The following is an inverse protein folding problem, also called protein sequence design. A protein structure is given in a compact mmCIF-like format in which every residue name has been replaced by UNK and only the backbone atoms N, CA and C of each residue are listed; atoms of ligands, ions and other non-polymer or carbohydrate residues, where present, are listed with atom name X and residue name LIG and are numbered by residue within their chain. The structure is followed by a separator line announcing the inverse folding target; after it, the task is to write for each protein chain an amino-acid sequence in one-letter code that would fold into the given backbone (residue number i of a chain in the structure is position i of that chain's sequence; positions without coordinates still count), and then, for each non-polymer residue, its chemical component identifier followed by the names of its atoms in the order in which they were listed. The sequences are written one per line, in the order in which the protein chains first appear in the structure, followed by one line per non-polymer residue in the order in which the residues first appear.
data_IF_856761618327
#
_entry.id   IF_856761618327
#
_cell.length_a   1.000
_cell.length_b   1.000
_cell.length_c   1.000
_cell.angle_alpha   90.00
_cell.angle_beta   90.00
_cell.angle_gamma   90.00
#
_symmetry.space_group_name_H-M   'P 1'
#
loop_
_entity.id
_entity.type
_entity.pdbx_description
1 polymer ?
#
# COMPACT_ATOMS: atom_id res chain seq x y z
N UNK A 1 -22.69 14.70 -2.73
CA UNK A 1 -21.91 13.55 -1.85
C UNK A 1 -21.09 13.04 -3.22
N UNK A 2 -19.65 13.11 -2.99
CA UNK A 2 -18.72 12.81 -4.25
C UNK A 2 -18.30 11.48 -3.88
N UNK A 3 -19.08 10.15 -4.27
CA UNK A 3 -18.37 8.86 -4.09
C UNK A 3 -16.94 8.60 -5.21
N UNK A 4 -16.23 8.38 -4.10
CA UNK A 4 -14.78 7.83 -4.27
C UNK A 4 -14.90 6.45 -5.05
N UNK A 5 -15.55 6.56 -6.26
CA UNK A 5 -15.54 5.31 -7.54
C UNK A 5 -13.94 4.68 -7.29
N UNK A 6 -13.65 3.53 -6.75
CA UNK A 6 -12.66 2.76 -7.04
C UNK A 6 -12.88 2.01 -8.02
N UNK A 7 -12.43 2.09 -9.00
CA UNK A 7 -12.38 1.12 -9.79
C UNK A 7 -11.19 0.43 -9.69
N UNK A 8 -11.96 -1.04 -9.47
CA UNK A 8 -10.97 -2.15 -9.64
C UNK A 8 -10.40 -2.20 -11.08
N UNK A 9 -9.65 -3.06 -10.84
CA UNK A 9 -8.95 -2.86 -12.27
C UNK A 9 -9.40 -4.43 -12.54
N UNK A 10 -9.70 -4.81 -13.54
CA UNK A 10 -9.98 -5.89 -14.10
C UNK A 10 -9.54 -7.20 -14.38
N UNK A 11 -9.34 -7.77 -13.17
CA UNK A 11 -8.24 -8.70 -12.70
C UNK A 11 -7.22 -8.77 -13.24
N UNK A 12 -6.79 -7.48 -14.06
CA UNK A 12 -5.37 -7.87 -14.41
C UNK A 12 -3.88 -7.63 -13.26
N UNK A 13 -3.29 -8.60 -13.55
CA UNK A 13 -2.34 -8.94 -13.02
C UNK A 13 -0.78 -8.55 -13.26
N UNK A 14 -0.44 -7.19 -13.10
CA UNK A 14 0.72 -6.61 -13.67
C UNK A 14 1.82 -7.36 -12.84
N UNK A 15 2.87 -7.54 -13.97
CA UNK A 15 4.23 -8.22 -13.43
C UNK A 15 4.83 -7.18 -12.59
N UNK A 16 5.21 -7.04 -11.31
CA UNK A 16 6.47 -6.00 -10.84
C UNK A 16 7.80 -7.04 -11.12
N UNK A 17 8.46 -5.61 -11.49
CA UNK A 17 10.30 -6.00 -11.23
C UNK A 17 10.92 -5.96 -10.31
N UNK A 18 11.58 -6.44 -9.48
CA UNK A 18 12.61 -6.65 -8.09
C UNK A 18 13.80 -6.32 -8.67
N UNK A 19 14.40 -5.26 -8.08
CA UNK A 19 16.14 -5.23 -7.87
C UNK A 19 16.70 -6.34 -7.14
N UNK A 20 17.98 -5.85 -6.49
CA UNK A 20 18.73 -7.33 -6.21
C UNK A 20 18.79 -6.47 -4.95
N UNK A 21 17.56 -5.82 -4.28
CA UNK A 21 17.72 -5.51 -2.88
C UNK A 21 16.37 -5.77 -2.45
N UNK A 22 15.78 -6.16 -3.75
CA UNK A 22 14.02 -6.49 -2.92
C UNK A 22 13.04 -5.84 -3.44
N UNK A 23 13.70 -4.39 -3.82
CA UNK A 23 12.78 -3.42 -3.67
C UNK A 23 12.31 -3.35 -5.49
N UNK A 24 10.73 -2.87 -5.57
CA UNK A 24 10.01 -3.04 -6.84
C UNK A 24 10.22 -1.94 -7.66
N UNK A 25 10.89 -2.01 -9.14
CA UNK A 25 10.83 -1.34 -9.84
C UNK A 25 10.03 -0.86 -11.04
N UNK A 26 10.00 0.04 -12.13
CA UNK A 26 9.13 0.48 -13.04
C UNK A 26 8.25 0.98 -12.50
N UNK A 27 7.76 1.20 -13.24
CA UNK A 27 5.84 2.25 -12.94
C UNK A 27 5.00 1.30 -12.18
N UNK A 28 4.88 0.08 -12.94
CA UNK A 28 4.17 -0.92 -11.55
C UNK A 28 4.35 -1.09 -10.55
N UNK A 29 6.01 -0.69 -10.15
CA UNK A 29 6.69 -0.96 -8.95
C UNK A 29 6.00 1.04 -7.83
N UNK A 30 5.90 1.61 -8.95
CA UNK A 30 5.15 2.67 -8.00
C UNK A 30 3.97 2.33 -7.83
N UNK A 31 3.04 1.88 -8.45
CA UNK A 31 1.37 1.82 -8.48
C UNK A 31 2.07 0.87 -7.10
N UNK A 32 2.33 -0.48 -7.11
CA UNK A 32 2.42 -1.44 -6.04
C UNK A 32 2.54 -0.60 -4.57
N UNK A 33 3.64 0.72 -4.55
CA UNK A 33 4.19 0.82 -3.42
C UNK A 33 3.27 2.15 -2.42
N UNK A 34 2.35 2.49 -3.37
CA UNK A 34 1.33 3.18 -3.36
C UNK A 34 0.01 2.69 -2.84
N UNK A 35 -0.36 1.68 -3.36
CA UNK A 35 -0.93 0.55 -3.06
C UNK A 35 -0.64 0.31 -1.46
N UNK A 36 0.54 -0.38 -1.31
CA UNK A 36 0.37 -0.34 0.06
C UNK A 36 0.26 0.50 1.20
N UNK A 37 1.03 1.83 0.84
CA UNK A 37 0.86 2.73 1.39
C UNK A 37 -0.76 2.71 1.89
N UNK A 38 -1.29 3.13 0.64
CA UNK A 38 -3.18 3.22 0.97
C UNK A 38 -3.54 2.35 2.19
N UNK A 39 -3.00 0.92 1.44
CA UNK A 39 -3.84 -0.16 2.70
C UNK A 39 -3.22 0.22 3.81
N UNK A 40 -2.05 0.41 4.01
CA UNK A 40 -1.47 0.53 5.45
C UNK A 40 -2.07 1.77 6.36
N UNK A 41 -2.56 3.29 5.32
CA UNK A 41 -3.73 4.27 6.05
C UNK A 41 -5.10 3.85 5.75
N UNK A 42 -5.44 2.51 5.82
CA UNK A 42 -6.84 2.48 5.80
C UNK A 42 -6.74 1.66 7.07
N UNK A 43 -5.56 0.52 7.46
CA UNK A 43 -5.42 0.12 8.70
C UNK A 43 -4.75 0.98 10.03
N UNK A 44 -4.46 1.44 9.55
CA UNK A 44 -3.64 2.45 10.90
C UNK A 44 -4.53 3.57 10.92
N UNK A 45 -4.85 4.06 11.95
CA UNK A 45 -5.50 5.35 12.04
C UNK A 45 -4.77 6.74 11.46
N UNK A 46 -5.00 7.45 10.93
CA UNK A 46 -4.46 8.60 10.81
C UNK A 46 -3.66 9.54 11.55
N UNK A 47 -4.62 9.34 12.90
CA UNK A 47 -3.75 10.08 14.48
C UNK A 47 -2.47 10.07 14.73
N UNK A 48 -1.97 8.82 14.18
CA UNK A 48 -0.59 8.25 14.38
C UNK A 48 0.24 8.68 13.21
N UNK A 49 0.96 9.71 14.09
CA UNK A 49 2.43 10.42 13.04
C UNK A 49 3.39 9.63 12.81
N UNK A 50 3.46 8.84 13.68
CA UNK A 50 5.33 7.71 13.86
C UNK A 50 4.57 6.92 13.73
N UNK A 51 5.38 5.45 13.14
CA UNK A 51 5.35 4.36 12.94
C UNK A 51 5.68 3.74 13.36
N UNK A 52 6.47 3.97 15.04
CA UNK A 52 6.54 3.63 16.55
C UNK A 52 5.92 3.64 17.09
N UNK A 53 4.70 4.56 16.91
CA UNK A 53 3.99 4.17 17.95
C UNK A 53 2.35 3.77 17.72
N UNK A 54 2.48 3.16 16.38
CA UNK A 54 1.09 1.81 15.90
C UNK A 54 1.96 1.09 16.55
N UNK A 55 0.29 0.06 17.39
CA UNK A 55 0.60 -1.33 18.56
C UNK A 55 0.96 -2.12 17.37
N UNK A 56 1.36 -3.09 17.90
CA UNK A 56 2.63 -4.35 17.63
C UNK A 56 1.35 -5.36 17.08
N UNK A 57 0.38 -5.35 17.36
CA UNK A 57 -0.86 -6.30 16.94
C UNK A 57 -1.38 -5.45 15.56
N UNK A 58 -1.56 -4.07 15.40
CA UNK A 58 -1.88 -3.73 13.69
C UNK A 58 -0.36 -3.98 13.03
N UNK A 59 0.70 -3.73 13.80
CA UNK A 59 1.57 -3.96 12.53
C UNK A 59 1.60 -5.96 11.92
N UNK A 60 1.32 -6.66 12.95
CA UNK A 60 1.42 -7.93 12.62
C UNK A 60 -0.15 -8.11 11.80
N UNK A 61 -1.01 -7.41 11.69
CA UNK A 61 -1.79 -7.54 10.77
C UNK A 61 -1.90 -6.83 9.17
N UNK A 62 -0.56 -6.36 9.13
CA UNK A 62 -0.73 -5.28 7.94
C UNK A 62 0.36 -6.61 6.88
#
# INVERSE_FOLDING_TARGET
MKELIIKRNDNKKEVVTYNEWGQPTGDEGKYLTSFCGLMVHRKIPINIDNWTLVPTDLKDEL
#
